data_IF_123670721266
#
_entry.id   IF_123670721266
#
_cell.length_a   1.000
_cell.length_b   1.000
_cell.length_c   1.000
_cell.angle_alpha   90.00
_cell.angle_beta   90.00
_cell.angle_gamma   90.00
#
_symmetry.space_group_name_H-M   'P 1'
#
loop_
_entity.id
_entity.type
_entity.pdbx_description
1 polymer ?
#
# COMPACT_ATOMS: atom_id res chain seq x y z
N UNK A 1 3.23 -27.44 19.80
CA UNK A 1 2.57 -25.96 20.11
C UNK A 1 2.37 -25.68 19.26
N UNK A 2 1.24 -26.00 17.84
CA UNK A 2 1.20 -25.53 16.13
C UNK A 2 0.73 -24.07 16.59
N UNK A 3 1.46 -23.38 15.15
CA UNK A 3 1.05 -22.27 14.44
C UNK A 3 -0.06 -22.29 13.90
N UNK A 4 -1.56 -22.10 14.27
CA UNK A 4 -2.01 -22.21 13.07
C UNK A 4 -2.67 -20.64 12.87
N UNK A 5 -2.46 -21.15 11.40
CA UNK A 5 -2.86 -19.73 10.66
C UNK A 5 -2.68 -20.47 8.90
N UNK A 6 -4.46 -20.23 8.27
CA UNK A 6 -4.47 -20.46 7.05
C UNK A 6 -4.82 -22.29 6.56
N UNK A 7 -5.73 -22.99 6.69
CA UNK A 7 -6.06 -24.36 6.27
C UNK A 7 -7.12 -23.30 4.91
N UNK A 8 -6.00 -23.25 3.85
CA UNK A 8 -6.91 -23.46 2.50
C UNK A 8 -7.34 -25.14 2.17
N UNK A 9 -8.48 -25.27 2.51
CA UNK A 9 -8.82 -26.64 1.86
C UNK A 9 -8.95 -26.51 0.22
N UNK A 10 -7.82 -26.99 -0.25
CA UNK A 10 -7.86 -27.31 -1.62
C UNK A 10 -7.02 -28.69 -1.80
N UNK A 11 -7.98 -29.40 -1.93
CA UNK A 11 -7.77 -30.75 -2.40
C UNK A 11 -6.20 -31.23 -3.05
N UNK A 12 -5.56 -32.06 -2.88
CA UNK A 12 -4.09 -32.40 -2.97
C UNK A 12 -3.32 -32.67 -4.32
N UNK A 13 -4.07 -32.31 -5.63
CA UNK A 13 -3.88 -32.29 -7.00
C UNK A 13 -3.61 -31.65 -7.79
N UNK A 14 -3.73 -30.37 -7.69
CA UNK A 14 -3.45 -28.96 -8.22
C UNK A 14 -2.61 -28.04 -7.99
N UNK A 15 -1.69 -28.71 -8.46
CA UNK A 15 -1.09 -27.64 -9.23
C UNK A 15 -0.35 -26.45 -8.85
N UNK A 16 1.12 -26.40 -9.28
CA UNK A 16 2.34 -24.77 -8.83
C UNK A 16 0.99 -23.91 -9.66
N UNK A 17 0.34 -23.04 -9.02
CA UNK A 17 -0.63 -21.86 -9.97
C UNK A 17 0.68 -21.01 -10.15
N UNK A 18 1.63 -20.91 -11.53
CA UNK A 18 2.25 -19.82 -11.44
C UNK A 18 0.77 -18.55 -11.70
N UNK A 19 0.52 -17.68 -10.73
CA UNK A 19 0.09 -17.10 -10.97
C UNK A 19 0.29 -15.62 -12.14
N UNK A 20 -0.35 -16.34 -13.28
CA UNK A 20 -0.03 -15.55 -14.35
C UNK A 20 -0.55 -14.27 -15.06
N UNK A 21 -1.34 -13.81 -14.21
CA UNK A 21 -2.65 -13.03 -14.99
C UNK A 21 -3.16 -11.64 -13.41
N UNK A 22 -3.70 -11.27 -13.36
CA UNK A 22 -4.67 -10.34 -12.23
C UNK A 22 -5.64 -10.69 -12.72
N UNK A 23 -6.38 -11.55 -11.39
CA UNK A 23 -7.78 -11.28 -11.47
C UNK A 23 -8.64 -10.25 -10.97
N UNK A 24 -9.21 -9.35 -11.56
CA UNK A 24 -10.14 -8.45 -11.38
C UNK A 24 -10.89 -8.31 -10.30
N UNK A 25 -11.73 -9.25 -11.06
CA UNK A 25 -13.32 -9.69 -10.31
C UNK A 25 -13.13 -10.06 -8.76
N UNK A 26 -11.91 -11.33 -8.22
CA UNK A 26 -11.91 -11.97 -7.36
C UNK A 26 -11.58 -10.57 -6.56
N UNK A 27 -9.94 -9.57 -6.95
CA UNK A 27 -10.11 -8.59 -6.13
C UNK A 27 -11.50 -7.46 -6.23
N UNK A 28 -11.71 -6.84 -7.33
CA UNK A 28 -13.15 -6.37 -6.54
C UNK A 28 -14.24 -6.92 -5.63
N UNK A 29 -14.62 -7.96 -5.85
CA UNK A 29 -15.30 -8.53 -4.91
C UNK A 29 -14.52 -8.73 -3.59
N UNK A 30 -13.23 -8.84 -3.23
CA UNK A 30 -12.84 -9.37 -1.96
C UNK A 30 -12.77 -7.45 -1.40
N UNK A 31 -12.33 -6.65 -2.01
CA UNK A 31 -12.50 -5.29 -1.31
C UNK A 31 -13.32 -4.79 -1.54
N UNK A 32 -14.72 -5.10 -1.70
CA UNK A 32 -16.41 -4.94 -1.67
C UNK A 32 -17.09 -5.42 -0.79
N UNK A 33 -16.80 -6.47 -0.14
CA UNK A 33 -17.02 -7.33 1.02
C UNK A 33 -15.94 -6.75 1.92
N UNK A 34 -15.03 -6.29 2.07
CA UNK A 34 -14.17 -5.34 2.96
C UNK A 34 -14.62 -4.26 3.63
N UNK A 35 -14.94 -3.30 2.80
CA UNK A 35 -15.83 -2.26 2.64
C UNK A 35 -16.95 -2.39 3.54
N UNK A 36 -17.84 -3.71 3.21
CA UNK A 36 -18.97 -3.57 3.65
C UNK A 36 -18.91 -4.33 4.78
N UNK A 37 -17.82 -4.93 5.40
CA UNK A 37 -17.85 -6.12 6.61
C UNK A 37 -17.19 -4.55 7.68
N UNK A 38 -16.69 -4.04 7.37
CA UNK A 38 -15.88 -2.86 7.98
C UNK A 38 -16.23 -1.74 8.15
N UNK A 39 -17.26 -1.21 7.04
CA UNK A 39 -17.52 -0.24 6.95
C UNK A 39 -17.01 1.36 6.55
N UNK A 40 -15.88 1.04 5.95
CA UNK A 40 -15.17 1.61 5.26
C UNK A 40 -15.53 2.22 4.19
N UNK A 41 -15.84 3.92 4.27
CA UNK A 41 -16.25 4.18 2.87
C UNK A 41 -16.12 4.52 1.48
N UNK A 42 -14.53 4.13 1.86
CA UNK A 42 -13.75 4.06 0.53
C UNK A 42 -12.47 3.52 0.53
N UNK A 43 -11.70 2.39 -0.36
CA UNK A 43 -10.90 1.77 -0.51
C UNK A 43 -10.33 1.86 -1.92
N UNK A 44 -8.81 2.27 -1.77
CA UNK A 44 -8.04 2.35 -3.27
C UNK A 44 -7.26 1.04 -3.45
N UNK A 45 -6.83 0.52 -4.27
CA UNK A 45 -5.90 -0.37 -4.38
C UNK A 45 -5.29 -0.82 -5.24
N UNK A 46 -3.82 -0.52 -5.40
CA UNK A 46 -2.86 -0.07 -6.83
C UNK A 46 -2.17 -1.86 -6.87
N UNK A 47 -2.24 -2.72 -7.62
CA UNK A 47 -1.52 -3.99 -8.00
C UNK A 47 -0.45 -4.22 -9.17
N UNK A 48 0.88 -4.05 -8.73
CA UNK A 48 2.10 -4.25 -10.15
C UNK A 48 2.28 -5.76 -10.04
N UNK A 49 1.95 -6.48 -11.29
CA UNK A 49 2.32 -7.72 -11.45
C UNK A 49 2.90 -7.89 -12.63
N UNK A 50 4.26 -8.55 -13.09
CA UNK A 50 4.85 -8.27 -14.68
C UNK A 50 4.09 -6.71 -15.11
N UNK A 51 3.85 -7.11 -16.16
CA UNK A 51 3.18 -5.80 -17.45
C UNK A 51 1.96 -5.93 -16.57
N UNK A 52 1.39 -6.01 -16.13
CA UNK A 52 -0.34 -5.89 -15.86
C UNK A 52 -0.07 -5.28 -14.29
N UNK A 53 -1.25 -4.05 -14.43
CA UNK A 53 -1.54 -2.86 -13.23
C UNK A 53 -3.15 -3.02 -12.94
N UNK A 54 -3.41 -3.19 -12.13
CA UNK A 54 -4.53 -3.02 -11.69
C UNK A 54 -4.68 -1.79 -10.83
N UNK A 55 -5.12 -0.56 -10.97
CA UNK A 55 -5.52 0.48 -9.99
C UNK A 55 -6.87 0.96 -10.09
N UNK A 56 -7.35 0.57 -8.78
CA UNK A 56 -9.19 1.39 -8.58
C UNK A 56 -9.47 1.62 -7.19
N UNK A 57 -10.53 2.50 -7.42
CA UNK A 57 -11.17 3.02 -6.38
C UNK A 57 -12.39 2.46 -6.01
N UNK A 58 -12.60 1.80 -4.53
CA UNK A 58 -14.18 0.87 -4.19
C UNK A 58 -14.67 2.04 -3.30
N UNK A 59 -15.93 2.62 -3.41
CA UNK A 59 -16.58 2.83 -2.56
C UNK A 59 -17.04 4.33 -2.97
N UNK A 60 -17.25 5.12 -2.04
CA UNK A 60 -17.53 6.30 -2.43
C UNK A 60 -16.48 7.60 -1.73
N UNK A 61 -15.61 8.17 -2.49
CA UNK A 61 -15.22 9.76 -2.06
C UNK A 61 -15.85 10.82 -1.59
N UNK A 62 -16.92 10.77 -1.52
CA UNK A 62 -17.91 11.28 -0.49
C UNK A 62 -19.12 10.75 -0.38
N UNK A 63 -19.55 10.29 0.14
CA UNK A 63 -20.37 9.65 0.60
C UNK A 63 -21.87 10.57 0.72
N UNK A 64 -21.84 11.81 0.85
CA UNK A 64 -22.96 13.02 1.02
C UNK A 64 -23.28 13.05 0.12
N UNK A 65 -22.32 13.83 -0.90
CA UNK A 65 -22.53 13.56 -2.52
C UNK A 65 -22.53 12.22 -3.37
N UNK A 66 -22.70 11.41 -2.78
CA UNK A 66 -22.41 10.02 -3.72
C UNK A 66 -21.49 9.77 -4.61
N UNK A 67 -20.75 10.72 -4.76
CA UNK A 67 -19.29 10.82 -5.55
C UNK A 67 -18.45 9.24 -5.04
N UNK A 68 -18.91 8.68 -6.45
CA UNK A 68 -17.83 7.18 -6.26
C UNK A 68 -16.35 7.50 -6.12
N UNK A 69 -15.53 6.32 -5.61
CA UNK A 69 -14.34 6.72 -5.27
C UNK A 69 -13.58 6.30 -6.61
N UNK A 70 -12.49 6.99 -7.42
CA UNK A 70 -11.71 6.90 -8.59
C UNK A 70 -10.42 6.36 -8.26
N UNK A 71 -9.32 5.73 -9.00
CA UNK A 71 -8.16 6.04 -8.44
C UNK A 71 -7.01 6.60 -8.13
N UNK A 72 -7.71 8.46 -8.27
CA UNK A 72 -6.98 9.46 -8.18
C UNK A 72 -7.36 9.97 -6.60
N UNK A 73 -8.27 9.57 -5.98
CA UNK A 73 -8.25 9.64 -4.47
C UNK A 73 -7.11 9.84 -3.57
N UNK A 74 -7.53 10.77 -3.02
CA UNK A 74 -6.81 10.75 -1.82
C UNK A 74 -6.70 10.44 -0.88
N UNK A 75 -5.63 9.89 0.07
CA UNK A 75 -5.93 9.80 1.32
C UNK A 75 -4.52 9.44 2.39
N UNK A 76 -4.89 10.12 3.55
CA UNK A 76 -3.67 10.42 4.39
C UNK A 76 -3.18 8.59 4.38
N UNK A 77 -1.65 8.81 3.96
CA UNK A 77 -1.13 7.13 4.12
C UNK A 77 -0.49 7.44 5.89
N UNK A 78 -0.49 8.14 6.37
CA UNK A 78 0.74 8.01 7.79
C UNK A 78 1.79 7.87 8.03
N UNK A 79 2.26 6.68 8.46
CA UNK A 79 3.32 6.15 8.86
C UNK A 79 4.12 6.08 7.25
N UNK A 80 3.68 5.56 6.43
CA UNK A 80 4.01 5.13 5.10
C UNK A 80 4.97 6.32 4.51
N UNK A 81 4.63 7.57 4.89
CA UNK A 81 5.31 8.57 4.75
C UNK A 81 6.87 8.71 5.22
N UNK A 82 7.29 8.02 6.00
CA UNK A 82 8.46 7.50 6.26
C UNK A 82 9.36 6.64 5.15
N UNK A 83 8.89 5.91 4.48
CA UNK A 83 9.57 5.36 3.13
C UNK A 83 10.07 6.39 2.43
N UNK A 84 9.37 7.20 2.74
CA UNK A 84 9.91 8.90 1.20
C UNK A 84 10.65 9.46 2.12
N UNK A 85 10.37 9.74 2.88
CA UNK A 85 11.56 10.86 3.78
C UNK A 85 12.94 9.63 3.56
N UNK A 86 13.14 8.25 3.98
CA UNK A 86 13.99 7.28 3.66
C UNK A 86 14.34 7.53 2.58
N UNK A 87 13.85 7.18 1.75
CA UNK A 87 13.76 8.06 0.32
C UNK A 87 14.71 8.81 0.07
N UNK A 88 14.16 9.80 0.13
CA UNK A 88 14.44 11.20 -0.08
C UNK A 88 16.05 11.57 0.95
N UNK A 89 16.36 11.10 1.95
CA UNK A 89 17.96 11.24 2.49
C UNK A 89 18.51 10.10 1.66
N UNK A 90 18.26 9.47 1.21
CA UNK A 90 19.02 8.14 0.24
C UNK A 90 19.72 8.87 -0.71
N UNK A 91 18.59 9.71 -1.33
CA UNK A 91 18.96 10.14 -2.70
C UNK A 91 20.25 11.34 -2.93
N UNK A 92 20.11 11.70 -1.34
CA UNK A 92 21.07 12.79 -1.09
C UNK A 92 22.19 12.55 -0.72
N UNK A 93 22.16 11.19 0.03
CA UNK A 93 23.16 10.88 0.45
C UNK A 93 24.22 10.32 -0.89
N UNK A 94 23.44 9.43 -2.02
CA UNK A 94 23.86 9.41 -3.09
C UNK A 94 24.74 10.59 -4.24
N UNK A 95 23.57 11.85 -3.73
CA UNK A 95 24.28 12.51 -4.50
C UNK A 95 25.50 13.32 -3.75
N UNK A 96 26.18 12.95 -2.67
CA UNK A 96 26.86 13.35 -1.46
C UNK A 96 26.82 14.39 -1.18
N UNK A 97 25.44 15.22 -0.96
CA UNK A 97 25.48 15.93 -0.02
C UNK A 97 25.06 15.63 1.15
N UNK A 98 25.03 14.81 1.76
CA UNK A 98 25.21 14.47 3.49
C UNK A 98 25.70 13.34 3.59
N UNK A 99 26.38 12.63 4.48
CA UNK A 99 26.99 11.30 5.09
C UNK A 99 25.83 11.11 5.97
N UNK A 100 25.10 9.61 6.41
CA UNK A 100 24.42 9.23 7.46
C UNK A 100 24.63 8.81 8.49
N UNK A 101 25.78 9.28 8.84
CA UNK A 101 26.90 9.40 9.91
C UNK A 101 27.36 10.90 10.63
N UNK A 102 26.76 11.53 9.70
CA UNK A 102 27.03 13.12 10.03
C UNK A 102 25.85 13.38 11.07
N UNK A 103 26.42 14.50 12.27
CA UNK A 103 25.81 14.52 13.23
C UNK A 103 24.65 15.78 13.03
N UNK A 104 23.15 15.47 13.54
CA UNK A 104 21.80 16.51 12.82
C UNK A 104 22.76 17.63 13.19
N UNK A 105 23.06 18.03 14.13
CA UNK A 105 23.84 19.92 13.94
C UNK A 105 24.95 20.29 13.12
N UNK A 106 25.12 19.42 12.18
CA UNK A 106 25.65 20.05 10.77
C UNK A 106 24.05 20.66 9.72
N UNK A 107 23.12 19.69 9.58
CA UNK A 107 21.68 20.23 8.70
C UNK A 107 20.59 21.40 9.77
N UNK A 108 20.94 21.16 11.06
CA UNK A 108 19.87 21.99 11.94
C UNK A 108 20.46 23.14 12.72
N UNK A 109 19.77 24.51 12.88
CA UNK A 109 20.56 25.33 13.74
C UNK A 109 19.72 25.21 14.52
N UNK A 110 20.52 24.81 15.80
CA UNK A 110 19.88 25.22 17.35
C UNK A 110 19.78 24.41 18.49
N UNK A 111 19.73 24.69 19.33
CA UNK A 111 20.28 24.02 20.47
C UNK A 111 19.12 22.48 20.92
N UNK A 112 20.34 21.60 20.42
CA UNK A 112 19.83 20.24 20.89
C UNK A 112 20.15 20.10 22.23
N UNK A 113 19.22 20.22 23.14
CA UNK A 113 19.22 20.00 24.44
C UNK A 113 18.67 18.71 25.01
#
# INVERSE_FOLDING_TARGET
MPCNYFKFNVPPKFLICRIMSIDNFYIDNHVMNFISKYRYPSISVGIVFNDEIYLRGHGFKNIKDSIVADERVSYYIGSITKSFTALAIMKLYEEGLLDLEDPISEYISGKIT
#
